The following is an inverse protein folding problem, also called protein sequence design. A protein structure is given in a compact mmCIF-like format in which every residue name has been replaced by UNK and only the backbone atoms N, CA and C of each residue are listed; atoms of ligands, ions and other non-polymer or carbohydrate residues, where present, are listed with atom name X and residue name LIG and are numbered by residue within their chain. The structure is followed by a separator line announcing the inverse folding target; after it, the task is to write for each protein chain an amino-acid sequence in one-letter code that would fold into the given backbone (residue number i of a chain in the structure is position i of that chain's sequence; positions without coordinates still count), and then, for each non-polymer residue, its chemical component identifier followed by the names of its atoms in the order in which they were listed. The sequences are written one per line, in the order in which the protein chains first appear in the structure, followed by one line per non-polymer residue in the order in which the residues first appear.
data_IF_957947597391
#
_entry.id   IF_957947597391
#
_cell.length_a   1.000
_cell.length_b   1.000
_cell.length_c   1.000
_cell.angle_alpha   90.00
_cell.angle_beta   90.00
_cell.angle_gamma   90.00
#
_symmetry.space_group_name_H-M   'P 1'
#
loop_
_entity.id
_entity.type
_entity.pdbx_description
1 polymer ?
#
# COMPACT_ATOMS: atom_id res chain seq x y z
N UNK A 1 -19.87 -26.20 2.96
CA UNK A 1 -18.53 -25.69 2.57
C UNK A 1 -17.69 -24.72 3.06
N UNK A 2 -16.79 -24.73 3.38
CA UNK A 2 -16.18 -23.91 3.93
C UNK A 2 -14.85 -22.85 3.07
N UNK A 3 -15.12 -21.53 3.08
CA UNK A 3 -13.71 -20.71 2.31
C UNK A 3 -13.05 -20.29 3.19
N UNK A 4 -12.23 -20.25 3.09
CA UNK A 4 -10.74 -19.22 3.44
C UNK A 4 -10.82 -17.91 2.79
N UNK A 5 -11.25 -16.94 3.31
CA UNK A 5 -11.21 -15.33 2.81
C UNK A 5 -10.39 -14.71 3.73
N UNK A 6 -9.55 -15.21 5.04
CA UNK A 6 -8.58 -14.69 5.53
C UNK A 6 -7.42 -13.97 5.41
N UNK A 7 -7.25 -13.41 3.90
CA UNK A 7 -6.41 -12.57 3.35
C UNK A 7 -4.86 -12.75 4.21
N UNK A 8 -4.00 -11.71 4.79
CA UNK A 8 -2.36 -12.08 5.03
C UNK A 8 -3.05 -13.20 6.24
N UNK A 9 -3.75 -13.59 7.10
CA UNK A 9 -3.98 -14.59 7.83
C UNK A 9 -4.34 -16.09 7.39
N UNK A 10 -4.36 -16.07 5.69
CA UNK A 10 -5.48 -17.71 5.19
C UNK A 10 -4.22 -19.08 5.51
N UNK A 11 -2.94 -18.69 5.56
CA UNK A 11 -1.96 -19.61 6.06
C UNK A 11 -2.15 -19.96 7.77
N UNK A 12 -2.47 -18.67 8.80
CA UNK A 12 -2.91 -19.38 10.26
C UNK A 12 -4.23 -20.06 10.16
N UNK A 13 -4.97 -19.60 9.37
CA UNK A 13 -6.04 -20.61 9.93
C UNK A 13 -5.95 -21.44 9.05
N UNK A 14 -5.51 -21.95 7.48
CA UNK A 14 -5.25 -23.52 7.03
C UNK A 14 -4.54 -24.18 8.63
N UNK A 15 -3.67 -23.90 9.12
CA UNK A 15 -2.50 -24.84 10.02
C UNK A 15 -3.77 -24.23 11.42
N UNK A 16 -5.14 -24.04 11.83
CA UNK A 16 -5.66 -24.27 12.59
C UNK A 16 -6.74 -25.48 12.10
N UNK A 17 -6.93 -25.12 11.04
CA UNK A 17 -7.88 -26.21 10.13
C UNK A 17 -7.40 -28.15 9.83
N UNK A 18 -6.27 -27.87 10.08
CA UNK A 18 -5.32 -28.91 9.88
C UNK A 18 -5.04 -29.23 8.46
N UNK A 19 -5.16 -28.45 7.81
CA UNK A 19 -4.85 -28.34 6.41
C UNK A 19 -3.67 -27.54 5.61
N UNK A 20 -3.05 -28.34 4.66
CA UNK A 20 -1.68 -27.75 3.76
C UNK A 20 -1.93 -26.02 3.70
N UNK A 21 -0.81 -25.38 4.29
CA UNK A 21 -0.62 -23.71 4.29
C UNK A 21 -0.57 -23.60 2.51
N UNK A 22 -0.77 -22.37 1.96
CA UNK A 22 -0.33 -22.52 0.50
C UNK A 22 0.57 -21.47 0.33
N UNK A 23 1.48 -21.21 1.23
CA UNK A 23 2.75 -19.90 1.46
C UNK A 23 2.37 -19.10 1.19
N UNK A 24 1.59 -18.71 1.70
CA UNK A 24 1.23 -16.98 1.71
C UNK A 24 1.87 -16.38 2.74
N UNK A 25 2.76 -15.17 1.84
CA UNK A 25 3.52 -14.18 2.37
C UNK A 25 2.74 -12.71 2.40
N UNK A 26 2.54 -12.41 3.35
CA UNK A 26 2.12 -11.33 3.54
C UNK A 26 3.17 -9.79 3.15
N UNK A 27 2.92 -8.65 2.45
CA UNK A 27 3.88 -7.89 2.51
C UNK A 27 2.83 -6.28 3.01
N UNK A 28 3.73 -5.32 3.07
CA UNK A 28 3.22 -4.13 3.88
C UNK A 28 3.22 -3.08 2.81
N UNK A 29 2.01 -2.52 2.76
CA UNK A 29 1.88 -1.42 1.84
C UNK A 29 1.63 -0.16 2.28
N UNK A 30 2.25 0.86 2.80
CA UNK A 30 2.37 2.19 3.59
C UNK A 30 1.47 3.20 2.17
N UNK A 31 0.98 4.09 3.25
CA UNK A 31 -0.13 5.12 2.00
C UNK A 31 -0.05 5.85 3.10
N UNK A 32 -0.07 7.24 2.17
CA UNK A 32 -0.25 8.45 2.92
C UNK A 32 -1.21 9.30 2.29
N UNK A 33 -1.39 10.34 3.00
CA UNK A 33 -2.99 11.23 1.85
C UNK A 33 -1.99 13.03 2.17
N UNK A 34 -2.00 13.64 1.40
CA UNK A 34 -1.90 15.04 1.15
C UNK A 34 -2.33 15.40 0.98
N UNK A 35 -2.44 17.12 1.04
CA UNK A 35 -3.58 18.32 0.09
C UNK A 35 -3.26 18.63 -0.73
N UNK A 36 -3.80 19.43 -2.02
CA UNK A 36 -3.38 19.27 -3.26
C UNK A 36 -2.40 20.60 -2.78
N UNK A 37 -1.46 20.80 -3.98
CA UNK A 37 -1.19 22.20 -4.05
C UNK A 37 -2.25 23.19 -4.74
N UNK A 38 -2.31 24.56 -4.01
CA UNK A 38 -3.13 25.59 -4.30
C UNK A 38 -4.40 24.70 -4.39
N UNK A 39 -5.08 24.05 -3.38
CA UNK A 39 -6.39 23.29 -3.06
C UNK A 39 -7.03 23.31 -4.84
N UNK A 40 -6.49 22.83 -5.70
CA UNK A 40 -7.30 22.59 -7.20
C UNK A 40 -7.45 21.38 -7.12
N UNK A 41 -8.84 21.12 -7.94
CA UNK A 41 -9.51 20.18 -8.09
C UNK A 41 -8.79 18.72 -8.98
N UNK A 42 -8.51 18.44 -8.30
CA UNK A 42 -7.93 17.36 -8.70
C UNK A 42 -8.55 15.59 -8.64
N UNK A 43 -10.09 16.12 -8.84
CA UNK A 43 -10.72 14.51 -8.67
C UNK A 43 -10.97 14.04 -9.84
N UNK A 44 -10.69 14.89 -11.45
CA UNK A 44 -10.23 14.15 -12.61
C UNK A 44 -9.21 13.79 -12.86
N UNK A 45 -7.68 13.73 -11.98
CA UNK A 45 -6.24 13.49 -11.72
C UNK A 45 -6.71 11.49 -12.38
N UNK A 46 -5.42 11.43 -13.40
CA UNK A 46 -5.47 9.48 -13.47
C UNK A 46 -4.58 9.07 -12.73
N UNK A 47 -4.77 7.98 -12.06
CA UNK A 47 -3.62 7.26 -11.09
C UNK A 47 -2.25 7.39 -11.79
N UNK A 48 -0.88 8.17 -11.48
CA UNK A 48 0.13 8.42 -11.74
C UNK A 48 1.15 7.24 -11.34
N UNK A 49 1.73 6.26 -11.96
CA UNK A 49 2.44 5.24 -11.32
C UNK A 49 4.13 5.57 -12.09
N UNK A 50 4.98 5.74 -11.11
CA UNK A 50 6.20 5.34 -11.61
C UNK A 50 6.47 4.26 -12.62
N UNK A 51 7.42 4.65 -13.61
CA UNK A 51 7.45 2.69 -14.41
C UNK A 51 8.24 1.94 -13.71
N UNK A 52 9.14 2.23 -13.05
CA UNK A 52 9.90 1.21 -12.31
C UNK A 52 8.88 0.92 -10.72
N UNK A 53 7.90 0.80 -11.05
CA UNK A 53 7.05 0.96 -10.29
C UNK A 53 7.09 1.13 -8.66
N UNK A 54 8.36 2.23 -8.08
CA UNK A 54 8.69 2.37 -7.13
C UNK A 54 7.61 3.37 -6.22
N UNK A 55 6.50 3.98 -6.67
CA UNK A 55 5.29 4.64 -6.07
C UNK A 55 4.78 5.17 -7.16
N UNK A 56 2.95 4.93 -6.28
CA UNK A 56 2.36 6.03 -7.14
C UNK A 56 1.26 6.67 -6.50
N UNK A 57 0.64 7.47 -7.49
CA UNK A 57 -0.30 8.52 -6.62
C UNK A 57 -1.88 9.18 -6.97
N UNK A 58 -2.64 9.19 -6.67
CA UNK A 58 -4.01 9.42 -7.42
C UNK A 58 -4.64 10.53 -6.55
N UNK A 59 -5.79 10.66 -6.49
CA UNK A 59 -7.09 11.49 -6.00
C UNK A 59 -7.40 10.43 -4.91
N UNK A 60 -8.20 10.89 -4.16
CA UNK A 60 -8.61 10.24 -2.85
C UNK A 60 -9.33 11.33 -1.91
N UNK A 61 -10.63 11.29 -2.04
CA UNK A 61 -11.37 11.87 -0.82
C UNK A 61 -11.06 13.99 -1.02
N UNK A 62 -10.73 14.21 -1.81
CA UNK A 62 -10.06 15.75 -2.36
C UNK A 62 -8.77 15.90 -1.80
N UNK A 63 -8.28 14.77 -1.10
CA UNK A 63 -6.55 14.56 -0.84
C UNK A 63 -5.70 14.29 -2.40
N UNK A 64 -4.37 13.78 -2.30
CA UNK A 64 -3.67 13.49 -3.28
C UNK A 64 -3.34 11.66 -2.18
N UNK A 65 -3.49 10.74 -2.35
CA UNK A 65 -2.91 9.57 -2.22
C UNK A 65 -1.73 9.13 -2.74
N UNK A 66 -0.66 8.94 -1.87
CA UNK A 66 0.53 8.52 -2.44
C UNK A 66 1.31 7.07 -1.13
N UNK A 67 1.85 6.41 -2.34
CA UNK A 67 2.69 5.24 -1.74
C UNK A 67 3.85 4.97 -1.96
N UNK A 68 4.66 4.54 -1.60
CA UNK A 68 6.48 4.24 -2.01
C UNK A 68 5.96 2.87 -3.04
N UNK A 69 4.89 2.50 -2.86
CA UNK A 69 4.47 0.99 -3.50
C UNK A 69 5.60 -0.55 -2.70
N UNK A 70 5.60 0.23 -1.90
CA UNK A 70 6.38 -0.97 -0.58
C UNK A 70 5.78 -2.62 -0.48
N UNK A 71 6.99 -3.46 -0.78
CA UNK A 71 6.92 -4.52 -0.02
C UNK A 71 6.98 -5.41 0.59
N UNK A 72 7.70 -4.72 1.72
CA UNK A 72 8.14 -4.92 2.91
C UNK A 72 7.61 -6.39 3.70
N UNK A 73 7.81 -7.83 3.49
CA UNK A 73 7.43 -8.96 4.24
C UNK A 73 7.46 -8.48 6.05
N UNK A 74 5.77 -8.83 5.87
CA UNK A 74 5.33 -8.47 7.50
C UNK A 74 4.61 -10.00 8.08
N UNK A 75 4.80 -10.20 9.03
CA UNK A 75 3.91 -11.10 9.20
C UNK A 75 2.35 -10.71 9.87
N UNK A 76 1.38 -11.39 9.92
CA UNK A 76 -0.05 -11.17 9.92
C UNK A 76 -0.13 -9.99 11.21
N UNK A 77 -0.70 -8.70 10.95
CA UNK A 77 -0.72 -8.12 12.11
C UNK A 77 -1.18 -6.73 11.88
N UNK A 78 -1.78 -6.00 12.50
CA UNK A 78 -2.69 -4.72 12.37
C UNK A 78 -1.57 -3.83 11.93
N UNK A 79 -1.09 -3.57 10.74
CA UNK A 79 0.15 -2.86 9.95
C UNK A 79 0.23 -1.32 9.86
N UNK A 80 0.82 -1.13 10.74
CA UNK A 80 1.40 0.52 10.58
C UNK A 80 2.76 0.87 9.91
N UNK A 81 2.65 2.50 9.61
CA UNK A 81 3.53 2.28 8.23
C UNK A 81 4.65 2.99 8.69
N UNK A 82 5.79 2.91 8.41
CA UNK A 82 7.03 3.25 8.42
C UNK A 82 7.63 4.83 8.65
N UNK A 83 8.17 5.69 8.81
CA UNK A 83 8.50 6.73 9.23
C UNK A 83 9.36 6.74 7.40
N UNK A 84 10.27 5.80 7.38
CA UNK A 84 11.21 5.54 6.27
C UNK A 84 10.40 5.79 4.59
N UNK A 85 9.39 4.63 5.30
CA UNK A 85 8.69 4.16 3.88
C UNK A 85 7.82 5.59 3.14
N UNK A 86 7.09 6.43 4.08
CA UNK A 86 6.83 7.89 4.29
C UNK A 86 7.32 8.84 3.27
N UNK A 87 8.72 8.81 3.98
CA UNK A 87 10.17 9.91 3.46
C UNK A 87 10.51 9.49 2.05
N UNK A 88 10.48 8.21 1.55
CA UNK A 88 10.61 7.44 0.17
C UNK A 88 9.75 7.79 -0.48
N UNK A 89 8.61 7.97 -0.38
CA UNK A 89 7.32 8.01 -1.21
C UNK A 89 7.22 9.60 -1.41
N UNK A 90 7.67 10.65 -0.72
CA UNK A 90 7.78 11.73 -0.66
C UNK A 90 9.23 12.42 -2.07
N UNK A 91 10.03 11.86 -1.12
CA UNK A 91 10.94 12.01 -1.88
C UNK A 91 10.72 11.65 -3.63
N UNK A 92 10.35 10.51 -3.91
CA UNK A 92 10.37 9.93 -5.10
C UNK A 92 9.29 10.60 -6.47
N UNK A 93 8.05 11.15 -5.21
CA UNK A 93 7.50 12.35 -6.14
C UNK A 93 7.56 13.41 -5.79
N UNK A 94 8.34 13.62 -5.59
CA UNK A 94 8.86 15.33 -5.59
C UNK A 94 9.74 15.16 -6.27
N UNK A 95 10.65 14.17 -6.43
CA UNK A 95 11.71 14.42 -7.46
C UNK A 95 11.09 13.82 -8.99
N UNK A 96 10.00 13.13 -9.33
CA UNK A 96 9.14 13.00 -10.66
C UNK A 96 8.26 14.21 -10.83
N UNK A 97 7.83 15.04 -9.95
CA UNK A 97 6.44 15.96 -9.99
C UNK A 97 7.14 17.59 -9.94
N UNK A 98 8.04 17.57 -8.96
CA UNK A 98 8.22 18.79 -8.06
C UNK A 98 7.02 19.56 -7.50
N UNK A 99 6.30 18.66 -7.53
CA UNK A 99 5.31 18.55 -6.34
C UNK A 99 5.77 18.15 -4.59
N UNK A 100 5.78 19.45 -3.72
CA UNK A 100 6.51 19.53 -2.66
C UNK A 100 4.85 19.35 -1.55
N UNK A 101 4.34 18.79 -0.81
CA UNK A 101 3.32 18.34 0.02
C UNK A 101 3.51 19.49 1.05
N UNK A 102 2.69 20.16 1.31
CA UNK A 102 2.79 21.01 2.77
C UNK A 102 2.14 20.15 4.27
N UNK A 103 1.22 19.56 4.08
CA UNK A 103 0.39 18.91 5.08
C UNK A 103 0.31 17.52 4.70
N UNK A 104 0.50 16.75 5.55
CA UNK A 104 0.03 15.33 5.67
C UNK A 104 -1.30 15.05 6.16
N UNK A 105 -2.43 14.73 5.51
CA UNK A 105 -3.61 14.62 5.87
C UNK A 105 -3.71 13.03 7.29
N UNK A 106 -3.17 12.40 6.53
CA UNK A 106 -3.49 10.69 7.22
C UNK A 106 -2.60 10.01 6.65
N UNK A 107 -1.53 8.70 7.32
CA UNK A 107 -0.94 7.80 7.10
C UNK A 107 -1.92 6.12 7.54
N UNK A 108 -1.71 5.30 7.05
CA UNK A 108 -1.77 4.14 7.55
C UNK A 108 -1.24 2.94 6.52
N UNK A 109 -0.68 1.90 7.05
CA UNK A 109 -0.48 1.00 5.73
C UNK A 109 -1.27 -0.57 6.29
N UNK A 110 -1.63 -0.85 5.29
CA UNK A 110 -2.17 -1.99 5.48
C UNK A 110 -1.25 -3.80 4.58
N UNK A 111 -2.01 -4.70 4.43
CA UNK A 111 -1.54 -6.19 4.58
C UNK A 111 -1.61 -6.96 3.13
N UNK A 112 -0.79 -6.62 2.19
CA UNK A 112 -0.87 -7.53 0.83
C UNK A 112 -0.50 -8.86 0.84
N UNK A 113 -1.40 -9.82 0.74
CA UNK A 113 -1.04 -11.44 0.22
C UNK A 113 -0.24 -11.66 -0.80
N UNK A 114 0.07 -12.05 -0.67
CA UNK A 114 0.90 -12.49 -2.11
C UNK A 114 1.26 -14.19 -2.05
N UNK A 115 1.16 -14.87 -2.99
CA UNK A 115 1.39 -16.32 -3.24
C UNK A 115 3.26 -16.61 -3.88
N UNK A 116 3.34 -17.32 -4.09
CA UNK A 116 5.10 -17.95 -4.31
C UNK A 116 5.17 -17.07 -6.16
N UNK A 117 3.91 -17.15 -6.75
CA UNK A 117 3.90 -17.16 -8.09
C UNK A 117 3.18 -15.29 -8.76
N UNK A 118 3.03 -15.15 -7.49
CA UNK A 118 2.16 -13.40 -7.30
C UNK A 118 0.69 -13.76 -7.97
N UNK A 119 0.15 -14.36 -8.09
CA UNK A 119 -1.05 -14.88 -8.91
C UNK A 119 -1.81 -15.66 -8.10
N UNK A 120 -2.99 -15.37 -7.75
CA UNK A 120 -4.61 -15.55 -6.63
C UNK A 120 -4.35 -17.12 -6.81
N UNK A 121 -4.83 -17.78 -5.84
CA UNK A 121 -4.55 -18.94 -5.40
C UNK A 121 -5.96 -19.69 -5.92
#
# INVERSE_FOLDING_TARGET
WLINAAGAWADNIARLAGVRPLGITPKRRTVVTFTPPAGGAIDHWPLVRDADESFYFKPFGGDILLTPADETPLAPCDAQPEEIDIAIALARMQAATGITPSHLASRWAGLRSFTRDERPA
#
